data_IF_510690013535
#
_entry.id   IF_510690013535
#
_cell.length_a   1.000
_cell.length_b   1.000
_cell.length_c   1.000
_cell.angle_alpha   90.00
_cell.angle_beta   90.00
_cell.angle_gamma   90.00
#
_symmetry.space_group_name_H-M   'P 1'
#
loop_
_entity.id
_entity.type
_entity.pdbx_description
1 polymer ?
#
# COMPACT_ATOMS: atom_id res chain seq x y z
N UNK A 1 -7.98 -32.54 -3.97
CA UNK A 1 -8.16 -32.05 -2.51
C UNK A 1 -7.73 -30.93 -2.64
N UNK A 2 -8.06 -29.59 -1.95
CA UNK A 2 -7.37 -28.80 -1.55
C UNK A 2 -6.09 -29.07 -0.38
N UNK A 3 -5.37 -28.29 -0.51
CA UNK A 3 -4.30 -28.84 0.62
C UNK A 3 -4.56 -27.82 1.88
N UNK A 4 -5.66 -27.24 1.64
CA UNK A 4 -5.86 -26.45 3.07
C UNK A 4 -7.85 -27.41 3.20
N UNK A 5 -8.10 -28.46 2.93
CA UNK A 5 -9.43 -29.00 3.79
C UNK A 5 -9.58 -29.25 4.83
N UNK A 6 -8.75 -29.10 6.33
CA UNK A 6 -8.73 -28.93 7.43
C UNK A 6 -8.76 -28.37 8.17
N UNK A 7 -9.31 -27.49 8.89
CA UNK A 7 -9.29 -25.81 9.66
C UNK A 7 -8.00 -26.23 10.39
N UNK A 8 -7.08 -24.94 10.46
CA UNK A 8 -6.44 -25.07 11.56
C UNK A 8 -5.33 -23.82 11.67
N UNK A 9 -5.35 -23.46 12.88
CA UNK A 9 -4.01 -22.46 13.07
C UNK A 9 -2.93 -22.51 12.08
N UNK A 10 -2.87 -21.72 11.26
CA UNK A 10 -1.24 -21.51 10.12
C UNK A 10 -0.33 -20.37 10.73
N UNK A 11 0.90 -20.34 10.92
CA UNK A 11 2.10 -19.70 11.00
C UNK A 11 2.70 -19.51 9.57
N UNK A 12 2.74 -18.63 9.27
CA UNK A 12 3.63 -18.14 7.76
C UNK A 12 5.11 -17.92 8.48
N UNK A 13 6.16 -18.03 7.92
CA UNK A 13 7.49 -17.28 7.69
C UNK A 13 7.52 -16.80 6.70
N UNK A 14 7.32 -15.53 6.51
CA UNK A 14 7.61 -15.30 4.70
C UNK A 14 8.92 -14.96 4.52
N UNK A 15 9.79 -15.86 3.26
CA UNK A 15 11.12 -15.42 2.78
C UNK A 15 11.03 -14.79 1.62
N UNK A 16 9.54 -14.97 0.63
CA UNK A 16 9.18 -14.40 -0.65
C UNK A 16 9.08 -13.18 -0.64
N UNK A 17 9.39 -12.12 -1.20
CA UNK A 17 9.14 -10.72 -1.99
C UNK A 17 8.36 -11.09 -3.61
N UNK A 18 7.79 -10.38 -3.38
CA UNK A 18 6.55 -10.35 -5.08
C UNK A 18 7.04 -8.36 -5.59
N UNK A 19 6.50 -8.17 -6.66
CA UNK A 19 6.32 -7.16 -6.96
C UNK A 19 5.01 -6.56 -7.60
N UNK A 20 4.43 -5.96 -6.78
CA UNK A 20 2.85 -5.52 -6.68
C UNK A 20 2.52 -4.98 -8.00
N UNK A 21 1.49 -5.02 -9.18
CA UNK A 21 1.19 -3.96 -9.88
C UNK A 21 1.39 -2.60 -9.64
N UNK A 22 1.28 -1.81 -8.09
CA UNK A 22 1.45 -0.47 -8.27
C UNK A 22 3.28 -0.71 -8.17
N UNK A 23 3.72 -1.08 -8.41
CA UNK A 23 5.41 -0.95 -8.52
C UNK A 23 6.21 -1.10 -7.43
N UNK A 24 5.66 -1.27 -6.30
CA UNK A 24 6.19 -1.93 -4.71
C UNK A 24 6.27 -3.11 -4.59
N UNK A 25 7.80 -3.52 -3.74
CA UNK A 25 7.85 -4.78 -2.94
C UNK A 25 7.35 -5.14 -2.30
N UNK A 26 6.50 -6.37 -2.39
CA UNK A 26 5.61 -6.62 -0.63
C UNK A 26 6.41 -8.30 -0.33
N UNK A 27 6.13 -8.47 0.93
CA UNK A 27 6.22 -9.48 1.15
C UNK A 27 4.97 -10.61 1.54
N UNK A 28 5.26 -11.57 1.06
CA UNK A 28 4.11 -12.43 1.02
C UNK A 28 3.67 -13.03 1.95
N UNK A 29 2.68 -12.95 1.97
CA UNK A 29 2.06 -13.32 3.59
C UNK A 29 0.69 -14.08 3.86
N UNK A 30 -0.69 -13.67 4.36
CA UNK A 30 -1.81 -14.30 4.50
C UNK A 30 -2.69 -14.08 3.10
N UNK A 31 -2.88 -15.08 2.71
CA UNK A 31 -3.69 -15.18 0.83
C UNK A 31 -4.32 -16.37 0.64
N UNK A 32 -4.93 -16.63 -0.26
CA UNK A 32 -5.51 -17.91 -0.61
C UNK A 32 -4.41 -18.69 -0.91
N UNK A 33 -3.67 -18.35 -1.35
CA UNK A 33 -2.14 -18.77 -2.29
C UNK A 33 -1.45 -19.73 -1.34
N UNK A 34 -1.08 -19.09 0.18
CA UNK A 34 -0.55 -19.58 1.27
C UNK A 34 -1.20 -20.08 2.20
N UNK A 35 -2.50 -19.72 2.26
CA UNK A 35 -2.88 -20.66 3.61
C UNK A 35 -4.53 -20.84 3.01
N UNK A 36 -4.96 -21.02 2.25
CA UNK A 36 -6.13 -21.27 1.93
C UNK A 36 -7.16 -20.15 2.26
N UNK A 37 -7.34 -18.28 2.48
CA UNK A 37 -7.99 -17.60 2.94
C UNK A 37 -9.10 -17.14 1.67
N UNK A 38 -10.24 -17.00 3.01
CA UNK A 38 -11.45 -16.68 1.55
C UNK A 38 -11.96 -15.01 1.53
N UNK A 39 -11.43 -14.65 2.50
CA UNK A 39 -11.95 -13.17 2.63
C UNK A 39 -10.97 -11.94 3.23
N UNK A 40 -9.83 -12.33 2.90
CA UNK A 40 -8.90 -11.36 3.89
C UNK A 40 -7.34 -12.14 3.13
N UNK A 41 -6.57 -10.80 2.76
CA UNK A 41 -5.05 -10.87 2.78
C UNK A 41 -4.42 -10.32 3.28
N UNK A 42 -2.97 -10.52 4.09
CA UNK A 42 -2.15 -9.83 5.22
C UNK A 42 -0.72 -10.03 4.42
N UNK A 43 -0.33 -8.87 4.09
CA UNK A 43 1.57 -8.81 4.08
C UNK A 43 1.65 -7.57 4.29
N UNK A 44 3.68 -7.73 4.16
CA UNK A 44 3.96 -6.67 4.48
C UNK A 44 4.63 -5.75 3.43
N UNK A 45 4.89 -4.38 3.57
CA UNK A 45 5.31 -3.66 2.30
C UNK A 45 6.25 -2.86 2.48
N UNK A 46 7.72 -2.68 2.26
CA UNK A 46 8.45 -1.32 2.28
C UNK A 46 8.34 -0.74 1.19
N UNK A 47 8.83 0.76 1.71
CA UNK A 47 8.82 1.85 0.38
C UNK A 47 10.01 2.65 0.39
N UNK A 48 10.95 2.57 -0.34
CA UNK A 48 12.35 3.44 -0.14
C UNK A 48 12.08 4.25 0.05
N UNK A 49 13.14 4.93 0.72
CA UNK A 49 13.38 6.78 0.74
C UNK A 49 13.21 7.23 -1.07
N UNK A 50 12.18 8.40 -1.24
CA UNK A 50 11.81 8.85 -2.75
C UNK A 50 10.57 7.72 -3.36
N UNK A 51 10.65 6.44 -2.78
CA UNK A 51 9.65 5.66 -3.78
C UNK A 51 8.19 6.12 -3.65
N UNK A 52 7.36 5.42 -4.28
CA UNK A 52 5.76 5.94 -4.22
C UNK A 52 5.34 4.65 -5.48
N UNK A 53 3.80 4.61 -5.09
CA UNK A 53 3.24 3.68 -6.17
C UNK A 53 2.64 4.32 -7.01
N UNK A 54 2.30 3.48 -8.05
CA UNK A 54 1.40 3.81 -8.80
C UNK A 54 0.51 4.12 -8.37
N UNK A 55 -0.78 5.22 -9.45
CA UNK A 55 -2.06 5.59 -9.38
C UNK A 55 -2.76 4.21 -9.26
N UNK A 56 -3.29 4.05 -8.14
CA UNK A 56 -4.53 2.70 -8.42
C UNK A 56 -5.46 2.66 -7.38
N UNK A 57 -6.50 1.75 -7.84
CA UNK A 57 -7.81 1.50 -6.69
C UNK A 57 -7.57 0.19 -6.56
N UNK A 58 -8.67 -0.10 -5.14
CA UNK A 58 -9.23 -1.32 -5.29
C UNK A 58 -10.47 -1.46 -5.23
N UNK A 59 -10.89 -2.04 -6.19
CA UNK A 59 -12.18 -1.74 -7.20
C UNK A 59 -13.21 -2.46 -5.80
N UNK A 60 -13.71 -3.21 -5.10
CA UNK A 60 -14.76 -3.86 -4.54
C UNK A 60 -14.03 -4.32 -2.58
N UNK A 61 -12.52 -3.88 -2.81
CA UNK A 61 -12.13 -4.35 -1.40
C UNK A 61 -11.41 -3.02 -0.31
N UNK A 62 -11.91 -2.72 0.60
CA UNK A 62 -11.24 -2.10 1.78
C UNK A 62 -9.65 -1.83 1.79
N UNK A 63 -8.81 -1.39 2.36
CA UNK A 63 -7.59 -1.73 2.79
C UNK A 63 -7.63 -1.27 3.91
N UNK A 64 -6.60 -1.30 5.40
CA UNK A 64 -6.34 -1.43 6.43
C UNK A 64 -4.66 -1.84 6.51
N UNK A 65 -3.98 -0.71 7.27
CA UNK A 65 -2.93 -0.27 7.10
C UNK A 65 -2.26 -0.21 8.34
N UNK A 66 -1.50 -0.88 9.12
CA UNK A 66 -0.63 -0.56 10.52
C UNK A 66 0.86 0.22 9.94
N UNK A 67 1.10 1.38 10.10
CA UNK A 67 2.91 1.91 9.59
C UNK A 67 3.25 1.28 11.20
N UNK A 68 4.52 0.46 10.65
CA UNK A 68 5.08 -0.35 11.56
C UNK A 68 6.46 0.73 12.07
N UNK A 69 7.06 1.44 10.84
CA UNK A 69 7.97 2.06 10.91
C UNK A 69 8.15 3.06 9.87
N UNK A 70 8.60 4.76 9.92
CA UNK A 70 8.52 5.63 9.06
C UNK A 70 7.42 6.71 8.86
N UNK A 71 7.02 7.82 7.84
CA UNK A 71 6.59 8.38 7.32
C UNK A 71 6.09 8.29 6.03
N UNK A 72 5.00 8.06 5.78
CA UNK A 72 3.97 7.98 4.31
C UNK A 72 3.41 9.38 4.15
N UNK A 73 3.13 10.08 2.77
CA UNK A 73 2.04 10.52 2.68
C UNK A 73 0.87 10.12 1.94
N UNK A 74 -0.29 9.35 1.43
CA UNK A 74 -1.04 9.26 0.79
C UNK A 74 -1.79 10.03 0.24
N UNK A 75 -1.55 10.11 -1.50
CA UNK A 75 -2.61 11.26 -2.05
C UNK A 75 -3.89 10.59 -2.66
N UNK A 76 -4.57 11.10 -2.26
CA UNK A 76 -6.27 10.37 -2.43
C UNK A 76 -7.28 11.16 -3.56
N UNK A 77 -8.12 10.57 -3.76
CA UNK A 77 -9.34 11.26 -4.67
C UNK A 77 -9.31 11.17 -6.31
N UNK A 78 -10.39 11.20 -6.89
CA UNK A 78 -10.41 11.00 -8.13
C UNK A 78 -9.80 11.72 -9.09
N UNK A 79 -9.07 13.00 -8.65
CA UNK A 79 -7.71 13.46 -9.29
C UNK A 79 -6.64 13.84 -8.25
N UNK A 80 -6.32 12.99 -7.22
CA UNK A 80 -5.43 13.09 -5.94
C UNK A 80 -5.81 14.34 -5.50
N UNK A 81 -6.38 14.83 -5.30
CA UNK A 81 -6.87 16.55 -4.24
C UNK A 81 -6.24 16.38 -3.47
N UNK A 82 -6.36 15.54 -2.84
CA UNK A 82 -6.20 15.01 -1.26
C UNK A 82 -5.12 14.51 -1.30
N UNK A 83 -4.73 14.69 0.36
CA UNK A 83 -3.17 14.14 0.83
C UNK A 83 -3.51 13.77 2.20
N UNK A 84 -3.54 12.78 3.32
CA UNK A 84 -3.26 12.48 4.52
C UNK A 84 -1.48 11.81 5.18
N UNK A 85 -0.84 12.66 6.09
CA UNK A 85 0.43 11.95 6.23
C UNK A 85 0.22 10.92 7.51
N UNK A 86 0.96 9.81 7.23
CA UNK A 86 0.91 8.91 8.29
C UNK A 86 2.55 8.66 8.65
N UNK A 87 2.16 7.68 10.20
CA UNK A 87 3.58 7.76 10.68
C UNK A 87 3.64 6.69 11.77
N UNK A 88 5.02 6.38 12.31
CA UNK A 88 4.53 4.96 12.94
C UNK A 88 3.66 4.70 14.05
N UNK A 89 3.06 3.97 13.90
CA UNK A 89 1.90 3.72 14.92
C UNK A 89 0.48 4.08 14.45
N UNK A 90 0.34 4.86 13.30
CA UNK A 90 -0.96 5.09 12.90
C UNK A 90 -1.29 4.11 12.28
N UNK A 91 -2.94 4.09 12.25
CA UNK A 91 -3.82 3.42 11.30
C UNK A 91 -4.42 3.97 10.17
N UNK A 92 -4.18 3.39 9.18
CA UNK A 92 -4.93 4.20 7.63
C UNK A 92 -5.71 3.01 7.13
N UNK A 93 -6.83 3.77 6.88
CA UNK A 93 -7.88 3.08 5.90
C UNK A 93 -8.61 3.67 4.60
N UNK A 94 -8.37 2.65 3.99
CA UNK A 94 -8.83 3.14 2.39
C UNK A 94 -9.95 2.53 1.69
N UNK A 95 -11.18 3.11 1.85
CA UNK A 95 -12.26 2.40 1.13
C UNK A 95 -11.96 1.80 -0.21
N UNK A 96 -13.21 1.10 -0.68
CA UNK A 96 -12.92 0.31 -1.68
C UNK A 96 -13.26 1.29 -3.39
N UNK A 97 -12.74 1.33 -4.09
CA UNK A 97 -12.75 2.17 -5.44
C UNK A 97 -12.17 3.68 -5.20
N UNK A 98 -11.40 3.77 -4.03
CA UNK A 98 -11.23 5.40 -3.74
C UNK A 98 -9.45 5.34 -4.72
N UNK A 99 -9.36 5.75 -5.54
CA UNK A 99 -7.91 6.31 -6.10
C UNK A 99 -6.92 7.09 -5.26
N UNK A 100 -5.74 6.19 -5.29
CA UNK A 100 -4.74 6.78 -4.46
C UNK A 100 -3.35 6.23 -4.35
N UNK A 101 -2.11 6.83 -3.95
CA UNK A 101 -0.80 6.28 -4.56
C UNK A 101 -0.41 6.86 -2.43
N UNK A 102 0.44 5.91 -2.24
CA UNK A 102 1.64 6.31 -1.13
C UNK A 102 3.17 6.92 -1.38
N UNK A 103 3.31 7.70 -0.98
CA UNK A 103 4.76 8.30 -1.14
C UNK A 103 5.37 8.33 -0.19
N UNK A 104 6.85 8.40 -0.35
CA UNK A 104 7.84 8.20 0.96
C UNK A 104 8.89 9.48 0.59
N UNK A 105 8.35 10.37 1.26
CA UNK A 105 9.31 11.89 1.08
C UNK A 105 10.38 12.14 1.99
N UNK A 106 10.40 11.17 2.97
CA UNK A 106 11.25 11.14 3.85
C UNK A 106 12.97 10.35 3.44
N UNK A 107 13.67 10.59 4.10
CA UNK A 107 14.85 9.91 4.19
C UNK A 107 15.27 8.50 4.46
N UNK A 108 14.62 7.64 5.35
CA UNK A 108 14.16 6.52 5.47
C UNK A 108 13.64 5.92 4.79
N UNK A 109 13.59 4.55 4.97
CA UNK A 109 12.59 3.64 4.45
C UNK A 109 11.61 3.65 4.88
N UNK A 110 9.61 3.14 4.82
CA UNK A 110 8.41 2.78 5.39
C UNK A 110 8.84 1.62 5.54
N UNK A 111 7.84 0.96 6.65
CA UNK A 111 7.34 -0.33 6.57
C UNK A 111 6.10 -0.15 7.34
N UNK A 112 5.57 -1.19 6.84
CA UNK A 112 3.71 -0.92 6.74
C UNK A 112 3.24 -2.60 7.07
N UNK A 113 2.13 -3.07 7.55
CA UNK A 113 1.60 -4.09 7.46
C UNK A 113 -0.08 -3.68 6.68
N UNK A 114 -0.22 -4.62 5.76
CA UNK A 114 -1.48 -3.83 4.69
C UNK A 114 -2.24 -5.37 5.13
N UNK A 115 -3.39 -5.38 5.00
CA UNK A 115 -4.77 -6.05 5.38
C UNK A 115 -5.36 -5.69 4.09
N UNK A 116 -6.60 -6.72 3.15
CA UNK A 116 -7.54 -6.04 2.38
C UNK A 116 -8.50 -7.45 2.95
N UNK A 117 -10.11 -6.47 2.56
CA UNK A 117 -10.87 -8.08 2.29
C UNK A 117 -10.74 -8.49 1.03
N UNK A 118 -10.06 -8.76 0.38
CA UNK A 118 -9.38 -9.43 -1.29
C UNK A 118 -8.55 -10.53 -0.41
N UNK A 119 -8.87 -12.06 -0.49
CA UNK A 119 -8.03 -12.89 -0.47
C UNK A 119 -6.95 -13.31 -1.86
N UNK A 120 -6.87 -12.56 -2.63
CA UNK A 120 -5.66 -12.50 -3.62
C UNK A 120 -5.70 -11.17 -4.08
N UNK A 121 -4.51 -10.66 -3.32
CA UNK A 121 -4.07 -9.53 -2.96
C UNK A 121 -3.96 -8.52 -4.20
N UNK A 122 -3.40 -9.51 -5.68
CA UNK A 122 -3.27 -8.35 -6.83
C UNK A 122 -4.75 -8.38 -7.72
N UNK A 123 -5.92 -9.02 -7.27
CA UNK A 123 -6.76 -9.38 -8.31
C UNK A 123 -7.77 -7.86 -8.42
N UNK A 124 -7.42 -7.33 -7.32
CA UNK A 124 -8.46 -6.17 -7.31
C UNK A 124 -7.93 -4.78 -7.41
N UNK A 125 -5.99 -4.48 -7.86
CA UNK A 125 -5.67 -3.72 -8.72
C UNK A 125 -6.06 -3.07 -9.60
N UNK A 126 -6.57 -2.14 -9.99
CA UNK A 126 -6.74 -1.51 -10.76
C UNK A 126 -6.03 -0.35 -11.26
N UNK A 127 -5.11 -0.19 -11.90
CA UNK A 127 -4.22 0.53 -12.13
C UNK A 127 -4.59 2.16 -13.24
N UNK A 128 -4.52 3.35 -12.84
CA UNK A 128 -4.86 4.58 -13.40
C UNK A 128 -3.96 5.12 -13.80
N UNK A 129 -3.76 4.59 -15.26
CA UNK A 129 -2.23 5.46 -16.12
C UNK A 129 -2.63 6.60 -16.09
N UNK A 130 -3.78 7.63 -16.21
CA UNK A 130 -4.63 8.59 -16.59
C UNK A 130 -4.18 9.82 -15.83
N UNK A 131 -4.13 9.38 -14.37
CA UNK A 131 -3.12 9.88 -13.02
C UNK A 131 -1.65 10.34 -12.91
N UNK A 132 -1.15 9.40 -13.42
CA UNK A 132 0.60 9.51 -13.57
C UNK A 132 0.58 11.09 -13.89
N UNK A 133 0.59 11.79 -14.18
CA UNK A 133 1.17 12.76 -14.48
C UNK A 133 0.46 13.54 -13.61
N UNK A 134 -0.47 13.81 -12.99
CA UNK A 134 -1.58 14.33 -11.74
C UNK A 134 -0.03 14.03 -10.35
N UNK A 135 -0.28 12.40 -10.61
CA UNK A 135 0.84 12.05 -9.49
C UNK A 135 2.20 12.64 -9.51
N UNK A 136 2.89 12.74 -10.33
CA UNK A 136 4.06 13.90 -10.77
C UNK A 136 3.90 14.64 -10.23
N UNK A 137 3.44 15.39 -10.61
CA UNK A 137 2.51 16.84 -10.24
C UNK A 137 2.79 17.35 -8.98
N UNK A 138 2.14 16.66 -8.00
CA UNK A 138 1.39 16.64 -6.82
C UNK A 138 2.61 16.19 -5.72
N UNK A 139 3.30 15.28 -6.41
CA UNK A 139 4.31 14.70 -5.22
C UNK A 139 5.95 15.72 -5.63
N UNK A 140 6.25 16.19 -6.77
CA UNK A 140 7.05 17.69 -6.87
C UNK A 140 6.48 18.54 -6.26
N UNK A 141 5.22 18.99 -6.01
CA UNK A 141 4.50 20.03 -5.07
C UNK A 141 5.13 19.82 -3.33
N UNK A 142 4.74 18.54 -3.33
CA UNK A 142 4.80 18.25 -1.86
C UNK A 142 6.16 18.70 -1.72
N UNK A 143 7.48 17.54 -2.12
CA UNK A 143 8.92 18.00 -2.33
C UNK A 143 9.13 19.50 -1.94
N UNK A 144 9.04 20.15 -2.85
CA UNK A 144 9.04 21.72 -3.09
C UNK A 144 8.64 22.37 -1.56
N UNK A 145 7.71 22.06 -1.19
CA UNK A 145 6.90 22.69 0.24
C UNK A 145 8.06 21.73 1.22
N UNK A 146 8.08 20.88 1.00
CA UNK A 146 8.97 20.25 2.12
C UNK A 146 10.50 20.85 2.04
N UNK A 147 11.11 21.10 0.87
CA UNK A 147 12.34 21.97 0.97
C UNK A 147 12.12 22.97 1.47
N UNK A 148 11.33 24.14 1.35
CA UNK A 148 11.24 25.56 1.43
C UNK A 148 11.15 25.30 3.34
N UNK A 149 10.34 24.05 4.30
CA UNK A 149 9.77 24.14 5.78
C UNK A 149 11.21 23.63 6.10
N UNK A 150 12.14 23.39 5.51
CA UNK A 150 13.53 22.87 6.43
C UNK A 150 14.13 23.70 6.28
N UNK A 151 14.25 25.47 5.40
CA UNK A 151 14.88 26.35 5.04
C UNK A 151 14.01 27.45 5.86
N UNK A 152 13.25 27.34 6.49
CA UNK A 152 12.72 28.54 7.59
C UNK A 152 12.49 27.91 9.31
#
# INVERSE_FOLDING_TARGET
MSEFSEPACRVLRPLTNYNGKQGLTYIEGIAAETVGAKGICMHLLTIPPGGRAKAHLHERHETAIYVLDGEAITLYGDRLQHHVLSKAGDLVYIPAGLPHLPVNLSGKPISAVITRTDPSEQESVVLLPELEAIAEEKVAALKSAKRHSVLT
#
